data_IF_923636626153
#
_entry.id   IF_923636626153
#
_cell.length_a   1.000
_cell.length_b   1.000
_cell.length_c   1.000
_cell.angle_alpha   90.00
_cell.angle_beta   90.00
_cell.angle_gamma   90.00
#
_symmetry.space_group_name_H-M   'P 1'
#
loop_
_entity.id
_entity.type
_entity.pdbx_description
1 polymer ?
#
# COMPACT_ATOMS: atom_id res chain seq x y z
N UNK A 1 -19.74 11.07 15.44
CA UNK A 1 -20.31 10.22 15.57
C UNK A 1 -20.88 9.31 14.46
N UNK A 2 -20.25 8.49 13.44
CA UNK A 2 -20.16 7.94 12.37
C UNK A 2 -20.18 6.34 12.71
N UNK A 3 -20.93 5.54 13.08
CA UNK A 3 -21.07 4.10 13.07
C UNK A 3 -20.22 2.98 12.38
N UNK A 4 -19.60 2.58 14.01
CA UNK A 4 -19.36 1.32 13.69
C UNK A 4 -20.41 0.29 12.59
N UNK A 5 -19.41 -0.12 11.56
CA UNK A 5 -19.80 -0.71 10.41
C UNK A 5 -20.23 -1.94 10.81
N UNK A 6 -21.46 -2.49 11.06
CA UNK A 6 -21.68 -4.55 11.46
C UNK A 6 -20.60 -5.58 11.49
N UNK A 7 -20.18 -5.82 12.27
CA UNK A 7 -18.89 -6.97 12.05
C UNK A 7 -20.04 -7.99 12.01
N UNK A 8 -21.15 -8.32 11.99
CA UNK A 8 -21.63 -9.68 12.19
C UNK A 8 -22.02 -10.10 10.80
N UNK A 9 -22.28 -9.04 9.91
CA UNK A 9 -22.59 -9.70 8.32
C UNK A 9 -21.12 -10.09 7.66
N UNK A 10 -19.65 -9.46 7.69
CA UNK A 10 -18.56 -10.09 7.93
C UNK A 10 -18.17 -11.19 8.11
N UNK A 11 -18.69 -11.25 9.88
CA UNK A 11 -18.32 -12.51 10.47
C UNK A 11 -19.23 -13.59 9.47
N UNK A 12 -20.22 -13.97 8.70
CA UNK A 12 -20.93 -14.58 8.27
C UNK A 12 -20.81 -15.25 7.32
N UNK A 13 -20.17 -14.09 6.74
CA UNK A 13 -19.25 -14.64 5.15
C UNK A 13 -18.07 -15.44 5.63
N UNK A 14 -17.33 -15.90 6.48
CA UNK A 14 -16.40 -16.72 6.63
C UNK A 14 -16.54 -17.65 6.23
N UNK A 15 -16.30 -18.39 5.90
CA UNK A 15 -16.19 -19.73 5.55
C UNK A 15 -14.73 -20.49 6.22
N UNK A 16 -15.16 -21.98 6.71
CA UNK A 16 -13.84 -22.55 6.84
C UNK A 16 -12.81 -23.12 6.03
N UNK A 17 -11.70 -22.80 6.37
CA UNK A 17 -10.20 -23.04 5.45
C UNK A 17 -10.29 -24.70 4.70
N UNK A 18 -9.71 -24.99 4.27
CA UNK A 18 -9.35 -26.30 3.48
C UNK A 18 -7.95 -26.91 3.97
N UNK A 19 -7.38 -26.21 5.30
CA UNK A 19 -6.27 -26.73 5.91
C UNK A 19 -5.08 -26.72 5.06
N UNK A 20 -5.15 -26.59 3.72
CA UNK A 20 -3.92 -26.27 2.98
C UNK A 20 -3.07 -25.52 3.77
N UNK A 21 -0.93 -26.01 3.21
CA UNK A 21 -0.18 -25.07 3.92
C UNK A 21 -0.22 -23.75 2.87
N UNK A 22 0.28 -22.60 3.50
CA UNK A 22 0.66 -21.07 3.22
C UNK A 22 1.69 -21.29 2.22
N UNK A 23 0.92 -21.19 0.97
CA UNK A 23 1.96 -20.77 -0.32
C UNK A 23 3.82 -19.60 0.16
N UNK A 24 4.69 -20.45 -0.27
CA UNK A 24 5.65 -19.35 0.26
C UNK A 24 5.79 -17.55 -0.52
N UNK A 25 5.97 -16.99 0.10
CA UNK A 25 5.44 -15.76 -0.61
C UNK A 25 7.06 -15.53 -1.81
N UNK A 26 7.05 -15.45 -3.41
CA UNK A 26 7.89 -15.00 -4.18
C UNK A 26 7.73 -13.74 -4.63
N UNK A 27 9.48 -13.38 -5.06
CA UNK A 27 9.59 -11.71 -4.91
C UNK A 27 8.75 -11.38 -6.22
N UNK A 28 8.47 -11.71 -7.23
CA UNK A 28 7.51 -11.11 -8.27
C UNK A 28 6.34 -10.78 -8.03
N UNK A 29 5.46 -12.07 -6.59
CA UNK A 29 4.13 -11.94 -6.60
C UNK A 29 3.87 -10.36 -5.88
N UNK A 30 5.06 -9.30 -5.40
CA UNK A 30 4.54 -7.97 -5.34
C UNK A 30 3.81 -7.43 -6.53
N UNK A 31 4.24 -7.58 -7.98
CA UNK A 31 4.09 -7.13 -8.84
C UNK A 31 2.36 -7.56 -9.20
N UNK A 32 2.03 -8.95 -9.04
CA UNK A 32 1.15 -9.28 -9.56
C UNK A 32 -0.15 -8.72 -8.07
N UNK A 33 0.14 -8.32 -7.17
CA UNK A 33 -0.50 -7.63 -6.09
C UNK A 33 -1.09 -8.74 -5.15
N UNK A 34 -0.09 -9.44 -4.83
CA UNK A 34 -0.11 -10.24 -3.48
C UNK A 34 0.34 -9.74 -2.17
N UNK A 35 -0.36 -9.08 -1.49
CA UNK A 35 -0.04 -8.74 0.12
C UNK A 35 0.03 -9.90 1.21
N UNK A 36 0.71 -9.91 1.85
CA UNK A 36 1.40 -11.44 2.89
C UNK A 36 1.70 -10.80 4.19
N UNK A 37 0.75 -10.60 5.34
CA UNK A 37 0.69 -9.86 6.84
C UNK A 37 0.48 -11.11 7.83
N UNK A 38 1.52 -11.08 8.89
CA UNK A 38 1.53 -11.55 9.61
C UNK A 38 1.23 -11.30 11.07
N UNK A 39 0.56 -11.45 12.23
CA UNK A 39 0.49 -11.34 13.24
C UNK A 39 0.54 -12.63 14.61
N UNK A 40 1.12 -12.18 15.44
CA UNK A 40 1.90 -13.46 16.23
C UNK A 40 1.03 -13.09 17.66
N UNK A 41 0.37 -13.92 17.89
CA UNK A 41 -0.43 -13.54 19.10
C UNK A 41 -0.05 -14.16 20.23
N UNK A 42 -0.68 -14.61 21.24
CA UNK A 42 -0.61 -15.32 22.54
C UNK A 42 -1.75 -16.65 22.32
N UNK A 43 -1.63 -17.70 22.38
CA UNK A 43 -2.94 -18.20 21.81
C UNK A 43 -3.96 -18.90 23.29
N UNK A 44 -4.50 -19.34 23.57
CA UNK A 44 -5.70 -19.75 24.71
C UNK A 44 -4.90 -20.55 25.46
N UNK A 45 -3.74 -21.83 24.81
CA UNK A 45 -3.04 -22.60 25.79
C UNK A 45 -1.50 -22.08 26.16
N UNK A 46 -1.50 -21.03 25.90
CA UNK A 46 -0.17 -19.82 26.33
C UNK A 46 0.87 -19.97 25.31
N UNK A 47 0.55 -20.83 24.44
CA UNK A 47 1.41 -20.77 23.42
C UNK A 47 1.62 -19.85 21.99
N UNK A 48 2.87 -19.59 21.34
CA UNK A 48 2.63 -18.60 20.38
C UNK A 48 2.04 -18.92 18.90
N UNK A 49 0.89 -18.55 18.56
CA UNK A 49 0.45 -18.64 17.38
C UNK A 49 0.55 -17.97 16.12
N UNK A 50 0.96 -17.83 15.31
CA UNK A 50 0.87 -17.10 13.76
C UNK A 50 0.17 -17.57 13.25
N UNK A 51 -0.69 -16.01 13.05
CA UNK A 51 -1.72 -15.41 12.18
C UNK A 51 -1.26 -15.15 10.91
N UNK A 52 -1.29 -15.59 9.45
CA UNK A 52 -0.83 -15.00 8.22
C UNK A 52 -2.33 -14.27 7.43
N UNK A 53 -2.11 -13.54 6.84
CA UNK A 53 -3.69 -12.90 6.14
C UNK A 53 -2.94 -13.05 4.73
N UNK A 54 -3.12 -13.29 3.87
CA UNK A 54 -2.85 -13.71 2.41
C UNK A 54 -4.21 -13.24 1.64
N UNK A 55 -3.70 -11.81 1.31
CA UNK A 55 -4.93 -11.13 0.07
C UNK A 55 -4.01 -10.88 -1.01
N UNK A 56 -4.80 -11.15 -2.77
CA UNK A 56 -4.71 -11.09 -3.49
C UNK A 56 -5.42 -10.03 -4.10
N UNK A 57 -5.28 -8.10 -4.01
CA UNK A 57 -5.99 -7.36 -4.29
C UNK A 57 -6.25 -6.93 -5.52
N UNK A 58 -4.97 -7.93 -7.09
CA UNK A 58 -6.20 -8.00 -8.07
C UNK A 58 -7.13 -8.89 -8.58
N UNK A 59 -7.95 -9.65 -7.63
CA UNK A 59 -9.00 -10.49 -7.98
C UNK A 59 -8.71 -11.64 -7.48
N UNK A 60 -9.17 -13.12 -7.67
CA UNK A 60 -8.92 -14.07 -7.84
C UNK A 60 -8.89 -14.03 -9.43
N UNK A 61 -8.35 -15.07 -10.63
CA UNK A 61 -8.08 -15.16 -11.89
C UNK A 61 -9.49 -15.93 -12.32
N UNK A 62 -10.37 -16.71 -11.39
CA UNK A 62 -11.86 -17.20 -12.34
C UNK A 62 -12.67 -16.49 -12.12
N UNK A 63 -13.01 -15.35 -11.08
CA UNK A 63 -13.51 -14.58 -10.93
C UNK A 63 -13.70 -13.16 -10.51
N UNK A 64 -12.47 -12.97 -10.67
CA UNK A 64 -11.82 -11.25 -9.82
C UNK A 64 -12.56 -10.97 -8.24
N UNK A 65 -12.89 -12.04 -7.87
CA UNK A 65 -13.41 -11.71 -6.73
C UNK A 65 -11.98 -11.55 -5.63
N UNK A 66 -11.83 -10.09 -4.93
CA UNK A 66 -10.81 -9.68 -3.86
C UNK A 66 -11.14 -11.12 -2.50
N UNK A 67 -10.09 -12.08 -1.98
CA UNK A 67 -10.44 -12.75 -1.05
C UNK A 67 -9.31 -12.56 -0.36
N UNK A 68 -9.69 -12.60 1.19
CA UNK A 68 -8.74 -12.46 2.25
C UNK A 68 -8.82 -14.04 2.90
N UNK A 69 -7.59 -14.53 2.69
CA UNK A 69 -7.08 -15.73 3.60
C UNK A 69 -6.32 -15.77 4.74
N UNK A 70 -7.00 -16.31 5.54
CA UNK A 70 -6.44 -16.39 7.19
C UNK A 70 -5.88 -17.83 7.21
N UNK A 71 -4.54 -17.51 7.52
CA UNK A 71 -3.76 -18.85 8.05
C UNK A 71 -3.49 -19.04 9.32
N UNK A 72 -3.54 -20.27 10.23
CA UNK A 72 -2.89 -20.22 11.61
C UNK A 72 -2.09 -21.44 11.62
N UNK A 73 -0.54 -20.92 11.86
CA UNK A 73 0.36 -21.62 12.50
C UNK A 73 1.01 -22.19 11.01
N UNK A 74 0.39 -21.46 9.52
CA UNK A 74 1.20 -21.86 7.99
C UNK A 74 -0.14 -22.73 7.89
N UNK A 75 -1.11 -22.88 8.22
CA UNK A 75 -2.20 -23.86 7.69
C UNK A 75 -3.42 -22.98 7.11
N UNK A 76 -4.43 -22.72 6.24
CA UNK A 76 -5.69 -22.34 5.68
C UNK A 76 -6.43 -23.04 6.89
N UNK A 77 -7.19 -21.98 7.76
CA UNK A 77 -8.11 -21.44 8.28
C UNK A 77 -8.94 -21.17 8.14
N UNK A 78 -9.31 -20.41 7.30
CA UNK A 78 -10.28 -19.28 7.14
C UNK A 78 -10.41 -18.46 5.51
N UNK A 79 -11.17 -18.24 4.99
CA UNK A 79 -11.61 -17.45 3.70
C UNK A 79 -12.74 -16.70 4.09
N UNK A 80 -12.56 -15.11 3.23
CA UNK A 80 -13.80 -14.46 3.12
C UNK A 80 -13.71 -13.59 1.58
N UNK A 81 -14.83 -13.38 1.41
CA UNK A 81 -14.43 -11.90 0.32
C UNK A 81 -14.46 -10.60 1.32
N UNK A 82 -13.57 -9.75 1.04
CA UNK A 82 -12.87 -8.63 1.25
C UNK A 82 -14.58 -7.22 1.16
N UNK A 83 -14.68 -6.30 2.20
CA UNK A 83 -13.94 -6.03 3.63
C UNK A 83 -14.55 -7.39 4.35
N UNK A 84 -13.67 -8.43 5.21
CA UNK A 84 -13.35 -9.32 5.57
C UNK A 84 -12.76 -9.46 7.53
N UNK A 85 -14.16 -10.09 8.31
CA UNK A 85 -13.61 -10.09 9.38
C UNK A 85 -13.09 -11.53 9.96
N UNK A 86 -12.25 -11.37 10.87
CA UNK A 86 -11.63 -12.68 10.89
C UNK A 86 -11.67 -12.73 12.56
N UNK A 87 -12.64 -13.88 13.62
CA UNK A 87 -12.52 -14.02 15.05
C UNK A 87 -10.97 -14.30 15.05
N UNK A 88 -10.79 -14.37 15.82
CA UNK A 88 -8.91 -14.58 16.42
C UNK A 88 -8.98 -14.42 18.00
N UNK A 89 -7.92 -15.62 18.83
CA UNK A 89 -7.70 -15.07 20.36
C UNK A 89 -7.71 -13.58 20.63
N UNK A 90 -8.25 -13.05 21.46
CA UNK A 90 -8.69 -12.29 22.08
C UNK A 90 -9.22 -10.89 21.21
N UNK A 91 -9.82 -11.64 19.94
CA UNK A 91 -10.27 -10.07 19.28
C UNK A 91 -10.71 -10.44 17.84
N UNK A 92 -10.80 -9.61 16.63
CA UNK A 92 -10.65 -9.90 15.65
C UNK A 92 -9.84 -9.53 14.35
N UNK A 93 -9.54 -10.17 13.48
CA UNK A 93 -8.86 -9.24 12.40
C UNK A 93 -9.56 -8.83 11.18
N UNK A 94 -9.65 -7.39 10.67
CA UNK A 94 -10.01 -7.02 9.50
C UNK A 94 -9.34 -6.71 9.02
N UNK A 95 -10.29 -6.73 7.60
CA UNK A 95 -9.22 -7.05 6.22
C UNK A 95 -9.85 -6.11 5.05
N UNK A 96 -9.50 -4.89 4.76
CA UNK A 96 -9.93 -4.31 3.63
C UNK A 96 -9.09 -3.86 3.12
N UNK A 97 -9.65 -3.96 1.44
CA UNK A 97 -8.94 -3.61 0.34
C UNK A 97 -9.03 -2.65 -0.25
N UNK A 98 -8.12 -1.47 -1.56
CA UNK A 98 -8.28 -0.63 -2.41
C UNK A 98 -8.06 -1.50 -3.84
N UNK A 99 -8.48 -0.78 -4.76
CA UNK A 99 -8.05 -1.30 -6.36
C UNK A 99 -6.23 -1.25 -6.54
N UNK A 100 -5.22 -0.24 -5.65
CA UNK A 100 -4.47 -0.79 -5.68
C UNK A 100 -3.38 -0.72 -4.04
N UNK A 101 -4.17 -1.82 -3.16
CA UNK A 101 -3.67 -2.74 -2.35
C UNK A 101 -4.60 -3.00 -1.01
N UNK A 102 -3.89 -3.44 0.16
CA UNK A 102 -3.97 -3.40 1.07
C UNK A 102 -4.77 -2.03 1.87
N UNK A 103 -5.86 -1.59 2.41
CA UNK A 103 -6.22 -0.69 2.64
C UNK A 103 -6.02 -0.83 4.36
N UNK A 104 -6.43 -1.93 4.93
CA UNK A 104 -6.67 -2.21 6.05
C UNK A 104 -6.40 -3.41 6.99
N UNK A 105 -5.39 -3.74 7.43
CA UNK A 105 -4.96 -5.01 7.73
C UNK A 105 -4.80 -4.85 9.33
N UNK A 106 -5.80 -5.35 10.18
CA UNK A 106 -5.47 -4.84 12.20
C UNK A 106 -6.32 -5.47 12.57
N UNK A 107 -5.24 -6.03 14.03
CA UNK A 107 -5.86 -6.26 14.91
C UNK A 107 -6.41 -6.13 15.91
N UNK A 108 -8.08 -5.80 15.88
CA UNK A 108 -8.48 -5.36 16.80
C UNK A 108 -8.76 -6.42 18.22
N UNK A 109 -8.55 -5.97 19.57
CA UNK A 109 -8.71 -6.70 20.22
C UNK A 109 -10.29 -6.51 21.19
N UNK A 110 -10.75 -7.03 21.50
CA UNK A 110 -12.03 -6.94 22.80
C UNK A 110 -11.96 -5.67 23.29
N UNK A 111 -10.93 -5.35 23.44
CA UNK A 111 -11.04 -4.41 24.64
C UNK A 111 -10.92 -2.65 23.46
N UNK A 112 -10.85 -3.23 22.36
CA UNK A 112 -11.01 -2.08 21.36
C UNK A 112 -9.38 -1.58 20.78
N UNK A 113 -8.43 -1.94 21.39
CA UNK A 113 -6.90 -1.62 21.11
C UNK A 113 -6.63 -2.53 19.72
N UNK A 114 -6.23 -1.74 18.42
CA UNK A 114 -5.54 -1.64 17.28
C UNK A 114 -4.20 -1.68 16.75
N UNK A 115 -3.45 -2.92 16.33
CA UNK A 115 -2.76 -3.39 16.08
C UNK A 115 -2.16 -3.65 14.99
N UNK A 116 -1.39 -3.11 14.01
CA UNK A 116 -1.06 -3.38 12.61
C UNK A 116 -0.71 -4.84 12.32
N UNK A 117 -0.94 -5.23 11.38
CA UNK A 117 -0.22 -6.77 11.09
C UNK A 117 1.31 -6.26 10.33
N UNK A 118 2.27 -7.27 10.10
CA UNK A 118 3.43 -7.22 9.74
C UNK A 118 3.75 -7.72 8.25
N UNK A 119 3.88 -6.97 7.56
CA UNK A 119 4.24 -7.50 6.04
C UNK A 119 5.41 -8.48 5.95
N UNK A 120 5.14 -9.49 5.15
CA UNK A 120 6.18 -10.90 4.88
C UNK A 120 7.99 -10.22 4.48
N UNK A 121 8.83 -10.52 5.17
CA UNK A 121 9.95 -9.96 5.34
C UNK A 121 10.83 -10.15 3.52
N UNK A 122 9.84 -10.50 2.67
CA UNK A 122 9.97 -11.04 1.04
C UNK A 122 9.47 -9.60 -0.05
N UNK A 123 7.98 -9.16 1.30
CA UNK A 123 7.21 -8.40 0.08
C UNK A 123 7.97 -7.30 0.02
N UNK A 124 7.50 -6.09 -0.76
CA UNK A 124 8.42 -5.25 -0.77
C UNK A 124 8.65 -4.17 0.21
N UNK A 125 7.33 -3.94 1.06
CA UNK A 125 6.64 -3.23 2.37
C UNK A 125 7.78 -4.06 3.26
N UNK A 126 7.97 -5.41 3.79
CA UNK A 126 8.42 -6.04 4.34
C UNK A 126 10.17 -5.70 4.00
N UNK A 127 10.82 -5.32 3.26
CA UNK A 127 12.09 -5.04 2.81
C UNK A 127 12.53 -3.46 3.00
N UNK A 128 11.62 -3.14 2.60
CA UNK A 128 11.41 -1.28 2.95
C UNK A 128 11.65 -1.16 4.34
N UNK A 129 10.43 -1.68 5.15
CA UNK A 129 10.99 -1.90 6.97
C UNK A 129 12.05 -1.92 7.26
N UNK A 130 12.53 -3.52 6.83
CA UNK A 130 14.05 -3.95 7.04
C UNK A 130 15.16 -3.11 7.12
N UNK A 131 14.98 -2.27 5.72
CA UNK A 131 16.52 -1.50 5.13
C UNK A 131 16.12 -0.10 5.93
N UNK A 132 14.98 0.38 6.63
CA UNK A 132 14.73 1.21 7.50
C UNK A 132 15.51 0.99 8.66
N UNK A 133 15.06 0.00 9.52
CA UNK A 133 15.75 -0.57 10.48
C UNK A 133 17.56 -0.72 10.84
N UNK A 134 17.39 -1.42 9.15
CA UNK A 134 18.93 -1.67 9.41
C UNK A 134 19.83 -0.40 9.26
N UNK A 135 19.13 0.79 8.41
CA UNK A 135 19.71 1.75 7.98
C UNK A 135 19.63 3.08 7.90
N UNK A 136 18.67 3.88 8.96
CA UNK A 136 17.96 4.63 9.39
C UNK A 136 18.50 5.68 8.17
N UNK A 137 19.37 6.07 8.67
CA UNK A 137 20.39 7.36 7.37
C UNK A 137 20.80 7.06 6.43
N UNK A 138 20.75 6.47 5.61
CA UNK A 138 20.65 5.94 4.33
C UNK A 138 18.88 5.79 3.88
N UNK A 139 18.00 5.63 4.36
CA UNK A 139 16.61 5.72 4.65
C UNK A 139 16.19 7.16 4.57
N UNK A 140 16.66 7.86 5.33
CA UNK A 140 16.63 9.39 4.97
C UNK A 140 17.15 10.20 4.19
N UNK A 141 18.28 10.13 3.73
CA UNK A 141 19.27 10.20 2.29
C UNK A 141 18.39 10.12 1.35
N UNK A 142 18.28 8.98 0.46
CA UNK A 142 17.23 8.45 -0.13
C UNK A 142 15.45 9.04 -0.16
N UNK A 143 14.89 9.20 0.62
CA UNK A 143 13.70 9.79 1.11
C UNK A 143 13.68 11.37 0.34
N UNK A 144 15.14 12.08 0.54
CA UNK A 144 15.05 13.10 0.66
C UNK A 144 15.90 13.45 -0.88
N UNK A 145 16.61 12.72 -1.17
CA UNK A 145 17.01 12.31 -2.86
C UNK A 145 15.69 12.44 -3.72
N UNK A 146 15.19 11.56 -3.17
CA UNK A 146 13.49 11.68 -3.92
C UNK A 146 12.76 12.67 -3.77
N UNK A 147 12.61 13.44 -2.97
CA UNK A 147 11.55 14.46 -2.86
C UNK A 147 12.32 15.73 -3.82
N UNK A 148 13.91 15.69 -3.97
CA UNK A 148 14.53 16.51 -5.07
C UNK A 148 14.17 16.36 -6.05
N UNK A 149 14.38 15.15 -6.64
CA UNK A 149 14.20 14.84 -8.02
C UNK A 149 12.47 15.00 -8.28
N UNK A 150 11.67 14.52 -7.33
CA UNK A 150 10.42 14.72 -7.48
C UNK A 150 10.03 16.69 -7.87
N UNK A 151 10.58 17.49 -6.96
CA UNK A 151 10.59 18.84 -6.54
C UNK A 151 11.27 19.65 -7.97
N UNK A 152 12.43 18.80 -8.17
CA UNK A 152 12.98 19.09 -9.77
C UNK A 152 12.03 19.31 -11.13
N UNK A 153 11.95 17.68 -11.08
CA UNK A 153 10.64 17.23 -11.78
C UNK A 153 9.78 18.13 -12.41
N UNK A 154 8.78 18.65 -10.75
CA UNK A 154 7.85 19.28 -11.02
C UNK A 154 8.24 20.38 -11.77
N UNK A 155 9.15 21.26 -11.02
CA UNK A 155 9.38 22.64 -11.95
C UNK A 155 9.88 22.60 -12.95
N UNK A 156 10.39 21.78 -14.17
CA UNK A 156 11.18 21.64 -15.05
C UNK A 156 9.76 21.10 -16.06
N UNK A 157 8.58 20.52 -15.39
CA UNK A 157 7.15 20.00 -16.07
C UNK A 157 6.53 21.88 -16.36
N UNK A 158 6.42 22.56 -14.87
CA UNK A 158 6.57 24.12 -15.62
C UNK A 158 6.66 24.62 -16.16
N UNK A 159 8.18 24.85 -16.27
CA UNK A 159 8.61 25.65 -17.29
C UNK A 159 8.19 24.97 -18.66
N UNK A 160 8.24 23.91 -18.73
CA UNK A 160 8.14 22.89 -19.88
C UNK A 160 6.19 23.43 -20.38
N UNK A 161 5.39 23.86 -19.81
CA UNK A 161 4.04 24.63 -19.84
C UNK A 161 3.75 25.70 -19.99
N UNK A 162 4.90 26.81 -19.57
CA UNK A 162 4.81 28.26 -19.39
C UNK A 162 5.38 28.81 -20.66
N UNK A 163 6.43 28.07 -21.59
CA UNK A 163 6.30 27.98 -23.01
C UNK A 163 5.73 28.01 -24.01
N UNK A 164 4.10 27.44 -24.07
CA UNK A 164 3.45 27.04 -24.84
C UNK A 164 2.08 28.23 -24.65
N UNK A 165 1.89 28.18 -22.99
CA UNK A 165 0.95 29.32 -22.73
C UNK A 165 1.72 30.88 -23.17
N UNK A 166 2.74 31.14 -23.45
CA UNK A 166 3.34 32.38 -23.52
C UNK A 166 3.07 32.51 -24.84
N UNK A 167 2.95 31.59 -25.89
CA UNK A 167 2.55 32.09 -27.41
C UNK A 167 1.34 31.66 -27.44
N UNK A 168 0.33 32.18 -26.19
CA UNK A 168 -1.10 32.06 -26.78
C UNK A 168 -1.68 33.30 -27.08
N UNK A 169 -1.93 34.39 -28.07
CA UNK A 169 -2.20 35.22 -28.19
C UNK A 169 -2.80 36.74 -27.41
N UNK A 170 -3.92 36.26 -26.29
CA UNK A 170 -4.22 37.51 -25.17
C UNK A 170 -3.03 37.40 -24.35
N UNK A 171 -1.90 36.57 -24.11
CA UNK A 171 -1.01 36.52 -23.47
C UNK A 171 0.83 37.20 -23.89
N UNK A 172 1.08 36.84 -25.29
CA UNK A 172 2.17 37.42 -25.65
C UNK A 172 2.19 38.57 -25.88
N UNK A 173 0.65 39.30 -25.85
CA UNK A 173 0.34 40.81 -26.12
C UNK A 173 0.63 41.82 -24.56
N UNK A 174 0.59 40.94 -23.30
CA UNK A 174 0.56 41.72 -22.34
C UNK A 174 1.79 41.49 -21.36
N UNK A 175 2.96 40.12 -21.25
CA UNK A 175 3.99 40.06 -20.91
C UNK A 175 5.31 40.07 -22.22
N UNK A 176 5.09 39.72 -23.30
CA UNK A 176 6.10 39.35 -24.19
C UNK A 176 6.37 38.08 -24.20
N UNK A 177 6.63 37.00 -25.23
CA UNK A 177 6.95 35.73 -25.99
C UNK A 177 8.24 35.82 -25.27
N UNK A 178 8.02 34.19 -24.23
CA UNK A 178 9.45 33.61 -23.24
C UNK A 178 10.20 32.80 -24.56
N UNK A 179 11.26 32.89 -25.00
CA UNK A 179 11.88 31.57 -25.42
C UNK A 179 12.65 31.31 -24.27
N UNK A 180 12.28 29.80 -24.53
CA UNK A 180 13.21 28.90 -23.45
C UNK A 180 14.71 28.89 -24.18
N UNK A 181 16.11 28.98 -23.68
CA UNK A 181 17.01 29.23 -24.06
C UNK A 181 17.96 27.05 -23.64
N UNK A 182 16.71 26.76 -23.20
CA UNK A 182 16.73 25.53 -22.81
C UNK A 182 15.94 24.08 -23.81
N UNK A 183 16.29 23.68 -24.67
CA UNK A 183 15.85 22.20 -25.21
C UNK A 183 15.70 21.27 -24.46
N UNK A 184 14.72 21.21 -23.46
CA UNK A 184 15.02 19.58 -22.69
C UNK A 184 15.12 18.30 -23.54
N UNK A 185 15.68 17.76 -23.03
CA UNK A 185 16.01 16.50 -24.14
C UNK A 185 15.15 15.30 -23.78
N UNK A 186 14.94 14.50 -25.03
CA UNK A 186 13.93 13.56 -24.47
C UNK A 186 14.47 12.45 -23.57
N UNK A 187 15.50 12.58 -22.83
CA UNK A 187 15.46 11.46 -22.10
C UNK A 187 16.16 11.91 -20.58
N UNK A 188 15.75 13.52 -20.89
CA UNK A 188 15.34 13.67 -19.67
C UNK A 188 14.17 13.93 -19.00
N UNK A 189 12.89 14.52 -20.23
CA UNK A 189 11.41 13.89 -19.67
C UNK A 189 11.14 11.94 -19.47
N UNK A 190 11.71 11.57 -20.78
CA UNK A 190 11.59 9.91 -19.98
C UNK A 190 12.49 9.67 -18.24
N UNK A 191 13.25 10.13 -17.86
CA UNK A 191 14.08 10.30 -16.74
C UNK A 191 12.92 10.91 -15.52
N UNK A 192 12.75 12.10 -15.98
CA UNK A 192 11.42 12.62 -14.95
C UNK A 192 9.97 11.82 -14.78
N UNK A 193 9.84 10.93 -15.83
CA UNK A 193 8.41 10.00 -15.62
C UNK A 193 9.10 9.18 -15.08
N UNK A 194 9.79 8.72 -15.43
CA UNK A 194 10.41 7.32 -14.66
C UNK A 194 10.16 7.54 -12.77
N UNK A 195 11.39 9.29 -12.52
CA UNK A 195 11.07 9.73 -11.55
C UNK A 195 10.03 9.68 -10.47
N UNK A 196 8.51 10.11 -11.14
CA UNK A 196 7.46 9.93 -10.86
C UNK A 196 6.97 8.77 -10.14
N UNK A 197 6.97 8.45 -11.22
CA UNK A 197 6.63 6.84 -11.11
C UNK A 197 7.43 5.92 -9.76
N UNK A 198 8.61 6.17 -9.53
CA UNK A 198 9.11 5.87 -8.48
C UNK A 198 8.68 6.34 -7.67
N UNK A 199 8.65 7.68 -7.56
CA UNK A 199 8.21 8.48 -5.70
C UNK A 199 7.05 8.01 -5.46
N UNK A 200 6.07 8.10 -6.40
CA UNK A 200 4.67 7.34 -6.56
C UNK A 200 4.54 6.23 -5.38
N UNK A 201 5.12 4.88 -6.39
CA UNK A 201 5.75 3.78 -5.74
C UNK A 201 6.47 3.64 -4.48
N UNK A 202 7.08 4.92 -3.75
CA UNK A 202 7.93 4.37 -2.51
C UNK A 202 7.09 5.31 -1.57
N UNK A 203 5.94 6.38 -1.77
CA UNK A 203 4.99 6.80 -0.85
C UNK A 203 3.85 5.50 -0.94
N UNK A 204 3.61 4.58 -2.02
CA UNK A 204 2.85 3.02 -1.74
C UNK A 204 3.15 2.24 -0.90
N UNK A 205 4.59 2.50 -1.04
CA UNK A 205 4.96 0.88 0.17
C UNK A 205 5.69 1.44 1.44
N UNK A 206 5.63 2.79 1.73
CA UNK A 206 5.42 2.97 2.97
C UNK A 206 4.30 3.07 3.36
N UNK A 207 3.91 2.14 3.83
CA UNK A 207 2.41 1.36 4.86
C UNK A 207 2.74 2.39 6.12
N UNK A 208 2.54 3.47 5.98
CA UNK A 208 2.60 4.14 7.47
C UNK A 208 0.98 4.60 6.88
N UNK A 209 0.27 3.94 7.25
CA UNK A 209 -1.23 4.83 7.11
C UNK A 209 -0.88 6.14 8.29
N UNK A 210 -1.17 7.18 7.64
CA UNK A 210 -1.27 8.25 8.41
C UNK A 210 -2.83 8.49 7.95
N UNK A 211 -3.30 9.14 9.63
CA UNK A 211 -4.82 9.14 9.47
C UNK A 211 -5.34 10.25 9.10
N UNK A 212 -4.10 10.81 8.33
CA UNK A 212 -4.11 12.59 8.03
C UNK A 212 -4.75 12.62 6.21
N UNK A 213 -4.11 11.54 6.08
CA UNK A 213 -5.13 11.81 4.41
C UNK A 213 -6.23 11.06 3.69
N UNK A 214 -6.84 10.22 4.97
CA UNK A 214 -7.84 9.60 5.03
C UNK A 214 -9.14 10.38 5.19
N UNK A 215 -9.28 11.64 5.82
CA UNK A 215 -10.06 13.02 5.57
C UNK A 215 -10.37 13.76 4.52
N UNK A 216 -9.93 13.38 3.26
CA UNK A 216 -9.55 13.68 2.28
C UNK A 216 -10.38 13.00 0.46
N UNK A 217 -10.72 12.11 0.75
CA UNK A 217 -11.23 11.32 -0.22
C UNK A 217 -12.58 10.84 -0.01
N UNK A 218 -13.48 11.44 -0.54
CA UNK A 218 -15.40 10.89 -0.27
C UNK A 218 -14.96 10.05 -1.60
#
# INVERSE_FOLDING_TARGET
MFKQWRPDRAVRRVKPGDGRPLKRFRWWQMLTGRALLHLRLTGDDGRPVEYSVDVRHNGDKEDGVVRAQLYRDGRHHAESKVPAVFPVEGGAIEVATTSFGVKRCHYVTTAGAEYQLTPDPRSAEGRRARFERESPGLSRVLGFVSVIVVVIGLGLNILQILEPISRIPPIAENIGVFVSPIHLPIWLNITLAVAAALGSTERALRLRYHWLLDAGGN
#
